data_IF_311349319233
#
_entry.id   IF_311349319233
#
_cell.length_a   1.000
_cell.length_b   1.000
_cell.length_c   1.000
_cell.angle_alpha   90.00
_cell.angle_beta   90.00
_cell.angle_gamma   90.00
#
_symmetry.space_group_name_H-M   'P 1'
#
loop_
_entity.id
_entity.type
_entity.pdbx_description
1 polymer ?
#
# COMPACT_ATOMS: atom_id res chain seq x y z
N UNK A 1 14.29 10.81 -5.24
CA UNK A 1 13.88 9.61 -5.21
C UNK A 1 14.24 8.87 -3.39
N UNK A 2 13.81 8.56 -2.59
CA UNK A 2 14.23 7.81 -1.53
C UNK A 2 13.37 6.64 -1.71
N UNK A 3 13.99 5.52 -1.38
CA UNK A 3 13.47 4.18 -0.80
C UNK A 3 13.31 3.72 0.52
N UNK A 4 12.84 3.03 1.27
CA UNK A 4 12.81 2.39 2.56
C UNK A 4 12.27 1.11 2.23
N UNK A 5 13.02 -0.09 2.58
CA UNK A 5 13.10 -1.33 2.95
C UNK A 5 12.40 -1.89 4.60
N UNK A 6 11.25 -2.53 4.95
CA UNK A 6 11.15 -2.99 5.77
C UNK A 6 10.71 -4.49 5.82
N UNK A 7 11.43 -4.87 5.70
CA UNK A 7 12.09 -6.22 5.54
C UNK A 7 10.50 -7.55 4.65
N UNK A 8 10.59 -8.30 4.12
CA UNK A 8 9.59 -9.33 3.24
C UNK A 8 9.75 -8.52 2.21
N UNK A 9 8.34 -7.91 2.13
CA UNK A 9 7.57 -7.40 0.28
C UNK A 9 7.43 -5.81 1.16
N UNK A 10 7.82 -5.36 2.47
CA UNK A 10 7.23 -4.15 2.80
C UNK A 10 7.95 -3.11 2.27
N UNK A 11 8.10 -2.04 1.38
CA UNK A 11 8.42 -1.02 0.74
C UNK A 11 7.85 0.21 1.07
N UNK A 12 9.02 1.80 1.00
CA UNK A 12 8.19 2.82 1.61
C UNK A 12 8.63 3.57 0.08
N UNK A 13 8.83 4.06 -1.07
CA UNK A 13 8.89 5.02 -1.94
C UNK A 13 8.72 6.28 -1.52
N UNK A 14 9.31 7.48 -1.57
CA UNK A 14 9.07 8.62 -1.82
C UNK A 14 9.40 9.65 -2.91
N UNK A 15 8.51 10.14 -3.82
CA UNK A 15 8.65 10.55 -5.04
C UNK A 15 9.80 12.02 -4.19
N UNK A 16 10.37 12.57 -5.91
CA UNK A 16 10.97 14.15 -5.27
C UNK A 16 10.16 14.96 -5.16
N UNK A 17 8.78 14.98 -5.26
CA UNK A 17 7.28 16.09 -4.76
C UNK A 17 7.15 15.62 -3.57
N UNK A 18 7.80 14.77 -3.22
CA UNK A 18 6.85 14.42 -1.32
C UNK A 18 5.77 13.35 -1.67
N UNK A 19 5.08 13.02 -2.34
CA UNK A 19 4.80 11.58 -2.51
C UNK A 19 5.00 10.33 -2.10
N UNK A 20 4.21 10.08 -0.97
CA UNK A 20 4.72 8.76 -0.27
C UNK A 20 3.78 7.41 -0.62
N UNK A 21 4.76 6.37 -1.26
CA UNK A 21 3.81 5.15 -1.79
C UNK A 21 4.18 3.73 -0.71
N UNK A 22 3.77 3.43 -0.53
CA UNK A 22 3.72 2.01 0.26
C UNK A 22 3.21 0.58 -0.55
N UNK A 23 4.08 -0.49 -0.65
CA UNK A 23 3.71 -1.39 -1.67
C UNK A 23 4.35 -2.45 -0.34
N UNK A 24 3.13 -3.19 -0.44
CA UNK A 24 2.94 -4.81 0.66
C UNK A 24 2.92 -4.28 2.00
N UNK A 25 2.37 -3.84 2.41
CA UNK A 25 2.84 -2.97 4.12
C UNK A 25 2.47 -3.92 5.19
N UNK A 26 3.05 -4.89 5.17
CA UNK A 26 3.03 -6.45 6.81
C UNK A 26 3.66 -5.99 7.20
N UNK A 27 3.40 -5.43 8.43
CA UNK A 27 4.62 -4.39 8.99
C UNK A 27 4.10 -5.06 11.00
N UNK A 28 2.90 -4.87 11.29
CA UNK A 28 2.80 -5.39 12.93
C UNK A 28 2.98 -6.77 12.98
N UNK A 29 2.52 -7.54 11.98
CA UNK A 29 2.71 -8.77 12.11
C UNK A 29 4.51 -9.48 11.49
N UNK A 30 4.95 -8.59 10.95
CA UNK A 30 6.09 -8.88 10.50
C UNK A 30 7.20 -8.84 11.67
N UNK A 31 7.70 -9.99 12.09
CA UNK A 31 8.56 -10.18 13.22
C UNK A 31 9.99 -9.44 12.73
N UNK A 32 10.06 -8.79 11.82
CA UNK A 32 11.79 -8.62 11.23
C UNK A 32 11.29 -7.12 10.95
N UNK A 33 9.85 -6.24 11.07
CA UNK A 33 9.94 -5.16 10.47
C UNK A 33 10.44 -4.15 11.39
N UNK A 34 11.26 -3.55 11.04
CA UNK A 34 11.99 -2.19 11.89
C UNK A 34 10.83 -1.10 12.15
N UNK A 35 9.38 -1.50 11.92
CA UNK A 35 8.34 0.16 11.60
C UNK A 35 7.18 -0.95 12.09
N UNK A 36 6.49 0.20 13.03
CA UNK A 36 4.72 -0.38 12.98
C UNK A 36 4.03 0.27 12.00
N UNK A 37 2.98 0.00 12.13
CA UNK A 37 1.39 0.62 11.22
C UNK A 37 1.52 2.26 11.39
N UNK A 38 1.74 2.81 12.44
CA UNK A 38 1.17 4.50 12.89
C UNK A 38 2.56 5.18 12.48
N UNK A 39 4.08 4.47 12.31
CA UNK A 39 5.22 5.09 12.11
C UNK A 39 5.06 5.48 10.83
N UNK A 40 4.51 5.48 9.66
CA UNK A 40 4.86 5.11 8.07
C UNK A 40 3.07 5.96 7.48
N UNK A 41 3.28 6.98 6.29
CA UNK A 41 2.30 7.30 6.03
C UNK A 41 2.56 7.23 4.19
N UNK A 42 0.78 7.05 3.62
CA UNK A 42 1.36 6.63 2.39
C UNK A 42 -0.15 7.69 1.84
N UNK A 43 0.03 8.29 0.74
CA UNK A 43 -0.36 8.65 -0.47
C UNK A 43 -1.40 7.63 -1.22
N UNK A 44 -0.34 6.62 -1.35
CA UNK A 44 -1.18 5.33 -2.17
C UNK A 44 -0.20 4.17 -1.28
N UNK A 45 -1.17 3.01 -1.40
CA UNK A 45 -0.89 1.55 -1.02
C UNK A 45 -1.23 0.95 -2.19
N UNK A 46 0.24 0.41 -2.72
CA UNK A 46 0.33 -0.90 -4.12
C UNK A 46 0.22 -2.27 -2.99
N UNK A 47 -0.93 -2.96 -3.49
CA UNK A 47 -0.93 -4.07 -2.86
C UNK A 47 -1.06 -5.02 -4.65
N UNK A 48 -0.42 -6.11 -4.36
CA UNK A 48 0.75 -6.98 -5.70
C UNK A 48 -0.07 -8.10 -5.48
N UNK A 49 -1.01 -8.36 -4.24
CA UNK A 49 -1.27 -9.80 -4.06
C UNK A 49 -2.57 -9.56 -2.85
N UNK A 50 -3.45 -10.80 -2.49
CA UNK A 50 -4.26 -10.78 -1.66
C UNK A 50 -4.15 -11.67 -0.10
N UNK A 51 -2.81 -11.81 0.01
CA UNK A 51 -2.35 -12.74 0.67
C UNK A 51 -1.57 -12.11 1.95
N UNK A 52 -2.18 -12.38 3.20
CA UNK A 52 -2.22 -11.44 4.46
C UNK A 52 -1.05 -10.97 4.89
N UNK A 53 0.32 -11.18 4.50
CA UNK A 53 1.07 -10.77 4.70
C UNK A 53 2.09 -9.84 3.37
N UNK A 54 1.21 -9.51 2.76
CA UNK A 54 1.00 -8.86 1.68
C UNK A 54 0.08 -7.32 2.17
N UNK A 55 -1.25 -7.77 2.27
CA UNK A 55 -2.36 -6.84 2.64
C UNK A 55 -1.78 -6.22 4.05
N UNK A 56 -0.95 -7.19 4.70
CA UNK A 56 -0.70 -6.55 5.73
C UNK A 56 -2.04 -5.48 6.94
N UNK A 57 -0.84 -4.52 7.27
CA UNK A 57 -1.36 -3.36 8.07
C UNK A 57 -2.19 -2.33 6.75
N UNK A 58 -2.29 -2.30 5.86
CA UNK A 58 -2.62 -1.48 4.80
C UNK A 58 -4.06 -1.08 5.14
N UNK A 59 -5.29 -1.57 5.85
CA UNK A 59 -6.31 -1.08 5.72
C UNK A 59 -5.79 0.14 6.76
N UNK A 60 -5.77 -0.11 8.02
CA UNK A 60 -5.25 0.88 9.43
C UNK A 60 -4.57 2.08 8.51
N UNK A 61 -3.57 1.73 7.94
CA UNK A 61 -2.89 2.83 7.50
C UNK A 61 -3.55 3.49 6.28
N UNK A 62 -4.31 2.78 5.34
CA UNK A 62 -4.98 3.79 4.91
C UNK A 62 -5.96 4.68 5.31
N UNK A 63 -6.92 4.12 6.07
CA UNK A 63 -7.93 4.45 7.34
C UNK A 63 -7.40 5.75 7.76
N UNK A 64 -5.94 6.14 7.80
CA UNK A 64 -5.56 7.14 8.85
C UNK A 64 -5.02 8.29 8.04
N UNK A 65 -4.76 7.84 6.98
CA UNK A 65 -4.02 8.42 5.72
C UNK A 65 -4.64 9.14 5.07
N UNK A 66 -6.25 8.73 4.46
CA UNK A 66 -6.90 8.95 3.95
C UNK A 66 -5.95 8.46 1.82
N UNK A 67 -5.58 7.24 2.03
CA UNK A 67 -4.99 6.95 1.07
C UNK A 67 -5.75 6.12 -0.12
N UNK A 68 -5.42 6.07 -1.33
CA UNK A 68 -5.63 5.39 -2.66
C UNK A 68 -5.07 3.95 -2.45
N UNK A 69 -5.69 3.12 -2.51
CA UNK A 69 -5.26 1.54 -2.75
C UNK A 69 -4.94 1.60 -4.44
N UNK A 70 -3.86 1.15 -4.60
CA UNK A 70 -3.84 0.14 -6.41
C UNK A 70 -4.03 -1.02 -6.19
N UNK A 71 -4.37 -1.93 -7.38
CA UNK A 71 -4.39 -3.44 -7.19
C UNK A 71 -5.21 -4.05 -8.09
N UNK A 72 -5.32 -4.74 -8.54
CA UNK A 72 -6.17 -5.62 -9.43
C UNK A 72 -7.25 -5.71 -9.31
N UNK A 73 -7.68 -5.86 -9.76
CA UNK A 73 -9.49 -5.30 -9.76
C UNK A 73 -10.51 -6.46 -8.64
N UNK A 74 -10.16 -7.04 -8.31
CA UNK A 74 -10.91 -7.87 -7.41
C UNK A 74 -10.86 -7.58 -6.78
N UNK A 75 -9.42 -7.09 -5.95
CA UNK A 75 -8.50 -6.48 -4.81
C UNK A 75 -9.41 -4.99 -4.27
N UNK A 76 -9.57 -4.50 -5.62
CA UNK A 76 -9.68 -2.64 -5.50
C UNK A 76 -11.12 -2.92 -5.46
N UNK A 77 -11.83 -3.75 -5.86
CA UNK A 77 -13.32 -3.83 -5.28
C UNK A 77 -13.60 -4.26 -4.00
N UNK A 78 -12.72 -5.33 -3.66
CA UNK A 78 -12.74 -5.63 -2.65
C UNK A 78 -12.44 -4.13 -1.38
N UNK A 79 -11.59 -3.40 -1.57
CA UNK A 79 -11.12 -2.35 -0.76
C UNK A 79 -12.54 -1.11 -1.04
N UNK A 80 -12.76 -0.67 -1.77
CA UNK A 80 -14.17 -0.15 -2.34
C UNK A 80 -15.04 -0.71 -1.16
N UNK A 81 -15.95 -1.75 -1.13
CA UNK A 81 -16.31 -2.63 -0.55
C UNK A 81 -16.62 -2.01 0.55
N UNK A 82 -15.25 -2.13 1.11
CA UNK A 82 -15.10 -1.79 2.72
C UNK A 82 -14.81 -0.42 2.98
N UNK A 83 -15.15 0.52 1.98
CA UNK A 83 -15.25 1.94 2.34
C UNK A 83 -14.13 2.80 2.07
N UNK A 84 -12.80 1.95 1.27
CA UNK A 84 -11.71 2.86 0.87
C UNK A 84 -11.72 3.66 -0.66
N UNK A 85 -10.60 4.39 -0.40
CA UNK A 85 -10.62 4.65 -1.97
C UNK A 85 -9.62 3.67 -2.38
N UNK A 86 -10.27 3.36 -3.84
CA UNK A 86 -9.41 2.35 -4.56
C UNK A 86 -9.12 2.57 -6.34
N UNK A 87 -7.95 2.25 -6.83
CA UNK A 87 -8.02 2.30 -8.71
C UNK A 87 -7.55 1.28 -8.59
N UNK A 88 -8.74 0.48 -9.33
CA UNK A 88 -8.63 -0.95 -10.17
C UNK A 88 -7.87 -0.88 -11.56
N UNK A 89 -6.55 -1.62 -11.55
CA UNK A 89 -5.91 -1.86 -12.53
C UNK A 89 -6.01 -3.45 -12.39
N UNK A 90 -5.37 -3.82 -13.76
CA UNK A 90 -4.95 -5.61 -14.19
C UNK A 90 -3.27 -5.27 -15.04
N UNK A 91 -3.23 -7.03 -14.34
CA UNK A 91 -1.87 -7.21 -15.01
C UNK A 91 -1.73 -7.37 -16.72
N UNK A 92 -0.46 -6.79 -16.31
CA UNK A 92 0.30 -5.84 -17.97
C UNK A 92 -0.92 -4.04 -18.47
N UNK A 93 -1.63 -3.78 -17.66
CA UNK A 93 -2.15 -1.81 -17.18
C UNK A 93 -1.15 -1.69 -16.96
N UNK A 94 -0.90 0.30 -17.39
CA UNK A 94 -0.82 1.27 -16.99
C UNK A 94 -1.19 2.25 -16.68
N UNK A 95 -1.67 3.17 -16.13
CA UNK A 95 -2.16 4.57 -15.24
C UNK A 95 -1.75 5.42 -15.17
N UNK A 96 -1.44 6.74 -15.78
CA UNK A 96 -0.89 7.90 -14.96
C UNK A 96 -1.61 8.52 -13.83
N UNK A 97 -0.98 8.68 -12.83
CA UNK A 97 -1.81 9.25 -11.72
C UNK A 97 -1.32 10.85 -11.63
N UNK A 98 -0.89 11.71 -12.33
CA UNK A 98 -0.39 12.46 -12.50
C UNK A 98 -1.06 13.44 -13.76
#
# INVERSE_FOLDING_TARGET
MKLRYFSHSAFQLTTSVGTKILIDPFLSGNPTSPVKQNEVDANYIILTHAHGDHIGDSFEIAKRCNSTFICVNELANYCKSKGFNAHNMHIGGAHNFD
#
